data_IF_588352326682
#
_entry.id   IF_588352326682
#
_cell.length_a   1.000
_cell.length_b   1.000
_cell.length_c   1.000
_cell.angle_alpha   90.00
_cell.angle_beta   90.00
_cell.angle_gamma   90.00
#
_symmetry.space_group_name_H-M   'P 1'
#
loop_
_entity.id
_entity.type
_entity.pdbx_description
1 polymer ?
#
# COMPACT_ATOMS: atom_id res chain seq x y z
N UNK A 1 28.37 -3.35 -6.89
CA UNK A 1 27.39 -4.34 -6.77
C UNK A 1 26.99 -4.61 -7.81
N UNK A 2 26.39 -5.07 -9.31
CA UNK A 2 25.97 -4.93 -10.11
C UNK A 2 25.05 -4.03 -10.73
N UNK A 3 25.31 -3.70 -11.63
CA UNK A 3 24.37 -2.76 -12.49
C UNK A 3 23.22 -3.16 -13.33
N UNK A 4 22.93 -5.02 -12.46
CA UNK A 4 21.37 -5.53 -13.35
C UNK A 4 20.37 -5.39 -12.59
N UNK A 5 19.56 -4.88 -13.43
CA UNK A 5 18.24 -4.74 -12.82
C UNK A 5 18.08 -5.90 -11.43
N UNK A 6 17.20 -5.80 -10.09
CA UNK A 6 16.69 -7.32 -9.62
C UNK A 6 15.75 -8.08 -10.50
N UNK A 7 16.29 -9.05 -10.69
CA UNK A 7 15.51 -10.18 -11.34
C UNK A 7 14.39 -10.99 -10.92
N UNK A 8 13.04 -10.66 -10.88
CA UNK A 8 11.98 -11.28 -9.76
C UNK A 8 11.58 -12.70 -10.43
N UNK A 9 11.13 -13.34 -9.67
CA UNK A 9 10.06 -14.66 -10.23
C UNK A 9 8.89 -14.09 -10.86
N UNK A 10 8.22 -14.92 -11.85
CA UNK A 10 6.98 -14.74 -12.36
C UNK A 10 5.95 -14.67 -11.25
N UNK A 11 6.32 -15.71 -10.32
CA UNK A 11 5.13 -15.77 -8.70
C UNK A 11 5.09 -14.23 -8.33
N UNK A 12 6.29 -13.52 -8.37
CA UNK A 12 6.44 -12.45 -7.17
C UNK A 12 5.30 -11.64 -8.23
N UNK A 13 5.48 -11.34 -9.12
CA UNK A 13 4.71 -10.42 -10.19
C UNK A 13 4.53 -10.66 -11.43
N UNK A 14 3.19 -11.37 -12.12
CA UNK A 14 3.18 -12.08 -12.73
C UNK A 14 2.52 -11.22 -14.11
N UNK A 15 2.15 -9.99 -13.91
CA UNK A 15 1.58 -9.36 -14.74
C UNK A 15 2.98 -8.72 -15.29
N UNK A 16 4.18 -8.30 -14.90
CA UNK A 16 5.49 -7.79 -15.23
C UNK A 16 5.63 -8.88 -16.46
N UNK A 17 5.72 -10.34 -16.30
CA UNK A 17 6.14 -11.33 -16.90
C UNK A 17 5.08 -11.75 -18.00
N UNK A 18 3.83 -11.10 -17.56
CA UNK A 18 3.06 -11.38 -18.90
C UNK A 18 3.46 -10.62 -20.24
N UNK A 19 3.63 -11.84 -21.66
CA UNK A 19 4.16 -11.06 -22.76
C UNK A 19 3.11 -9.98 -23.82
N UNK A 20 2.00 -10.09 -22.87
CA UNK A 20 1.06 -8.96 -23.95
C UNK A 20 0.80 -7.88 -23.02
N UNK A 21 0.75 -6.71 -23.98
CA UNK A 21 1.15 -5.38 -23.48
C UNK A 21 -0.17 -5.08 -23.06
N UNK A 22 -0.95 -5.28 -23.47
CA UNK A 22 -2.18 -5.26 -23.15
C UNK A 22 -2.73 -5.61 -21.97
N UNK A 23 -2.16 -6.91 -21.26
CA UNK A 23 -2.71 -7.26 -20.31
C UNK A 23 -1.89 -6.86 -18.86
N UNK A 24 -0.07 -6.34 -19.00
CA UNK A 24 0.75 -5.32 -18.57
C UNK A 24 -0.35 -4.57 -18.34
N UNK A 25 -1.03 -3.51 -18.83
CA UNK A 25 -0.95 -1.88 -18.86
C UNK A 25 -2.78 -2.14 -18.47
N UNK A 26 -3.85 -3.15 -19.02
CA UNK A 26 -4.75 -3.37 -17.91
C UNK A 26 -4.52 -3.38 -16.11
N UNK A 27 -4.05 -4.54 -16.03
CA UNK A 27 -3.50 -4.87 -14.51
C UNK A 27 -2.51 -3.56 -14.01
N UNK A 28 -1.82 -3.36 -14.37
CA UNK A 28 -0.88 -2.57 -13.27
C UNK A 28 -1.79 -0.92 -13.45
N UNK A 29 -2.78 -0.53 -14.14
CA UNK A 29 -3.93 0.37 -14.44
C UNK A 29 -4.81 0.54 -13.18
N UNK A 30 -5.14 -1.10 -12.89
CA UNK A 30 -5.79 -1.23 -11.84
C UNK A 30 -5.22 -1.33 -10.60
N UNK A 31 -4.08 -2.02 -10.41
CA UNK A 31 -3.26 -1.77 -8.96
C UNK A 31 -4.01 -0.66 -8.05
N UNK A 32 -3.52 0.59 -8.68
CA UNK A 32 -3.70 1.74 -8.03
C UNK A 32 -5.02 2.00 -7.47
N UNK A 33 -6.04 1.29 -8.45
CA UNK A 33 -7.67 1.72 -7.99
C UNK A 33 -7.90 0.33 -6.63
N UNK A 34 -7.29 -0.82 -6.52
CA UNK A 34 -7.27 -1.67 -5.60
C UNK A 34 -6.56 -1.13 -3.91
N UNK A 35 -5.33 -0.72 -4.34
CA UNK A 35 -4.89 -0.33 -3.36
C UNK A 35 -5.43 0.94 -2.51
N UNK A 36 -5.95 2.25 -3.39
CA UNK A 36 -6.83 2.74 -3.02
C UNK A 36 -8.17 2.21 -2.26
N UNK A 37 -8.82 1.41 -2.97
CA UNK A 37 -10.03 0.60 -2.29
C UNK A 37 -9.38 -0.01 -0.27
N UNK A 38 -8.46 -0.43 -0.50
CA UNK A 38 -7.74 -1.31 0.87
C UNK A 38 -7.45 -0.17 1.64
N UNK A 39 -7.03 1.23 0.83
CA UNK A 39 -6.95 2.32 2.53
C UNK A 39 -8.43 2.67 2.62
N UNK A 40 -9.28 3.00 1.94
CA UNK A 40 -10.57 3.45 2.38
C UNK A 40 -11.60 2.55 2.92
N UNK A 41 -11.36 1.02 2.58
CA UNK A 41 -11.95 -0.09 3.51
C UNK A 41 -11.15 -1.26 3.08
N UNK A 42 -10.68 -1.89 4.30
CA UNK A 42 -9.47 -3.12 4.46
C UNK A 42 -10.29 -3.90 4.91
N UNK A 43 -10.98 -4.59 4.09
CA UNK A 43 -11.66 -5.94 4.38
C UNK A 43 -11.06 -7.06 3.82
N UNK A 44 -9.96 -7.07 3.18
CA UNK A 44 -9.77 -8.05 2.03
C UNK A 44 -7.92 -7.64 2.37
N UNK A 45 -7.52 -8.89 3.34
CA UNK A 45 -6.13 -8.37 4.20
C UNK A 45 -5.08 -9.63 3.96
N UNK A 46 -4.26 -10.12 3.75
CA UNK A 46 -3.17 -10.91 3.39
C UNK A 46 -1.92 -10.58 3.60
N UNK A 47 -1.04 -11.39 4.30
CA UNK A 47 0.31 -11.62 4.95
C UNK A 47 1.05 -10.89 3.38
N UNK A 48 0.80 -11.70 1.99
CA UNK A 48 1.42 -11.78 0.98
C UNK A 48 0.11 -11.69 -0.41
N UNK A 49 0.48 -11.02 -0.87
CA UNK A 49 -0.66 -10.98 -2.67
C UNK A 49 0.05 -11.23 -3.15
N UNK A 50 1.31 -12.53 -3.39
CA UNK A 50 2.37 -12.90 -4.64
C UNK A 50 1.13 -14.43 -5.49
N UNK A 51 2.02 -14.38 -6.47
CA UNK A 51 1.51 -16.47 -6.73
C UNK A 51 -0.07 -15.98 -7.41
N UNK A 52 -0.36 -15.04 -8.47
CA UNK A 52 -1.97 -14.78 -8.92
C UNK A 52 -3.08 -14.47 -8.29
N UNK A 53 -2.45 -14.16 -6.73
CA UNK A 53 -3.57 -13.94 -5.75
C UNK A 53 -4.68 -12.26 -6.31
N UNK A 54 -4.32 -11.42 -6.98
CA UNK A 54 -4.92 -11.17 -8.25
C UNK A 54 -5.18 -11.82 -9.86
N UNK A 55 -5.90 -12.04 -10.18
CA UNK A 55 -5.93 -12.75 -11.83
C UNK A 55 -5.91 -11.60 -12.30
N UNK A 56 -4.74 -11.40 -13.67
CA UNK A 56 -4.46 -10.91 -14.24
C UNK A 56 -5.34 -10.25 -15.34
N UNK A 57 -5.71 -9.09 -15.56
CA UNK A 57 -6.89 -8.47 -16.50
C UNK A 57 -6.69 -8.36 -18.15
N UNK A 58 -6.82 -9.42 -18.91
CA UNK A 58 -6.83 -10.11 -20.14
C UNK A 58 -7.66 -9.41 -21.47
N UNK A 59 -8.53 -8.77 -20.70
CA UNK A 59 -9.92 -7.93 -21.72
C UNK A 59 -10.42 -6.53 -21.02
N UNK A 60 -10.51 -6.04 -22.09
CA UNK A 60 -11.02 -5.04 -21.68
C UNK A 60 -12.46 -4.79 -21.09
N UNK A 61 -12.96 -6.13 -21.68
CA UNK A 61 -14.62 -6.18 -21.25
C UNK A 61 -14.94 -6.61 -19.92
N UNK A 62 -13.18 -6.88 -19.14
CA UNK A 62 -13.11 -7.42 -17.49
C UNK A 62 -13.91 -6.46 -16.43
N UNK A 63 -14.98 -6.54 -15.80
CA UNK A 63 -15.28 -5.61 -14.96
C UNK A 63 -15.09 -4.65 -14.60
N UNK A 64 -13.41 -5.02 -14.15
CA UNK A 64 -12.60 -5.01 -13.18
C UNK A 64 -11.74 -3.44 -13.76
N UNK A 65 -11.93 -3.46 -14.98
CA UNK A 65 -12.30 -2.11 -15.37
C UNK A 65 -12.76 -0.99 -14.95
N UNK A 66 -13.60 -0.98 -14.86
CA UNK A 66 -14.71 0.01 -13.96
C UNK A 66 -13.87 0.58 -12.95
N UNK A 67 -13.76 -0.46 -12.14
CA UNK A 67 -12.98 0.26 -11.05
C UNK A 67 -11.47 1.30 -10.91
N UNK A 68 -10.86 0.64 -12.52
CA UNK A 68 -9.95 1.80 -12.86
C UNK A 68 -10.26 2.61 -13.54
N UNK A 69 -11.35 2.44 -14.03
CA UNK A 69 -12.21 4.02 -14.82
C UNK A 69 -12.44 4.97 -14.07
N UNK A 70 -13.36 4.65 -12.95
CA UNK A 70 -14.20 5.64 -11.44
C UNK A 70 -13.13 6.10 -10.78
N UNK A 71 -11.86 5.59 -10.39
CA UNK A 71 -10.53 5.73 -9.79
C UNK A 71 -10.01 6.64 -10.65
N UNK A 72 -10.03 6.62 -11.63
CA UNK A 72 -9.09 7.82 -12.50
C UNK A 72 -10.11 9.14 -12.71
N UNK A 73 -11.09 8.63 -13.18
CA UNK A 73 -12.44 9.75 -13.47
C UNK A 73 -12.16 10.63 -11.88
N UNK A 74 -12.44 10.00 -10.95
CA UNK A 74 -12.56 10.43 -9.51
C UNK A 74 -11.06 11.42 -9.64
N UNK A 75 -9.99 10.94 -9.48
CA UNK A 75 -8.89 12.10 -9.65
C UNK A 75 -8.87 13.30 -10.62
N UNK A 76 -9.03 13.00 -11.81
CA UNK A 76 -9.43 14.17 -13.05
C UNK A 76 -10.21 14.76 -12.39
N UNK A 77 -11.62 14.42 -11.81
CA UNK A 77 -12.70 15.44 -11.72
C UNK A 77 -12.40 16.16 -10.21
N UNK A 78 -11.40 15.34 -9.22
CA UNK A 78 -10.75 16.48 -8.03
C UNK A 78 -9.97 17.56 -8.38
N UNK A 79 -9.43 17.25 -9.35
CA UNK A 79 -8.12 17.55 -9.72
C UNK A 79 -8.69 19.43 -10.79
N UNK A 80 -9.82 18.66 -11.47
CA UNK A 80 -10.47 20.14 -12.17
C UNK A 80 -11.15 20.69 -11.28
N UNK A 81 -11.86 20.19 -10.32
CA UNK A 81 -12.59 20.98 -9.40
C UNK A 81 -11.18 21.83 -8.48
N UNK A 82 -10.44 21.23 -8.06
CA UNK A 82 -9.33 22.43 -7.10
C UNK A 82 -8.66 23.27 -7.84
N UNK A 83 -8.41 23.24 -10.01
CA UNK A 83 -7.90 23.91 -10.29
C UNK A 83 -8.95 25.31 -10.91
N UNK A 84 -10.45 25.00 -10.70
CA UNK A 84 -11.74 25.43 -11.40
C UNK A 84 -11.77 26.93 -9.91
N UNK A 85 -11.68 25.94 -8.98
CA UNK A 85 -12.18 27.03 -7.54
C UNK A 85 -10.98 27.92 -7.23
N UNK A 86 -9.83 27.38 -7.05
CA UNK A 86 -8.38 28.48 -7.06
C UNK A 86 -8.70 29.71 -8.42
N UNK A 87 -8.84 29.30 -9.68
CA UNK A 87 -9.09 30.35 -10.73
C UNK A 87 -10.37 31.42 -10.06
N UNK A 88 -11.66 30.60 -9.45
CA UNK A 88 -12.67 31.60 -9.33
C UNK A 88 -12.12 32.42 -7.59
N UNK A 89 -11.29 31.81 -6.99
CA UNK A 89 -10.75 32.50 -5.92
C UNK A 89 -9.64 34.04 -6.30
N UNK A 90 -8.76 33.24 -7.79
CA UNK A 90 -8.09 34.60 -8.36
C UNK A 90 -8.96 35.61 -8.56
N UNK A 91 -9.72 35.61 -9.33
CA UNK A 91 -10.46 36.18 -10.23
C UNK A 91 -11.50 37.31 -8.93
N UNK A 92 -11.99 36.96 -7.82
CA UNK A 92 -12.15 37.50 -6.65
C UNK A 92 -11.59 38.66 -6.14
N UNK A 93 -10.10 38.61 -5.77
CA UNK A 93 -8.52 38.48 -5.46
C UNK A 93 -8.20 40.16 -6.38
N UNK A 94 -8.84 39.68 -7.67
CA UNK A 94 -8.58 41.06 -8.79
C UNK A 94 -9.62 41.67 -8.96
N UNK A 95 -10.57 41.61 -8.71
CA UNK A 95 -11.97 42.25 -9.05
C UNK A 95 -12.20 42.99 -7.62
N UNK A 96 -11.40 42.97 -6.58
CA UNK A 96 -11.94 43.57 -4.92
C UNK A 96 -10.79 44.40 -5.21
N UNK A 97 -9.90 44.60 -5.76
CA UNK A 97 -9.47 46.03 -5.55
C UNK A 97 -9.52 47.14 -6.23
N UNK A 98 -10.86 47.47 -6.41
CA UNK A 98 -11.77 48.45 -7.28
C UNK A 98 -13.15 48.91 -5.98
N UNK A 99 -12.97 49.64 -5.34
CA UNK A 99 -13.47 50.27 -5.05
C UNK A 99 -13.60 50.52 -2.99
N UNK A 100 -13.04 52.19 -3.20
CA UNK A 100 -13.44 52.69 -1.93
C UNK A 100 -14.32 53.26 -1.30
N UNK A 101 -14.85 53.65 -0.69
CA UNK A 101 -16.43 54.49 0.30
C UNK A 101 -17.65 54.11 0.08
N UNK A 102 -18.24 53.77 0.69
CA UNK A 102 -19.23 55.04 1.17
C UNK A 102 -19.86 54.61 3.04
N UNK A 103 -19.61 56.25 3.03
CA UNK A 103 -20.17 55.79 4.90
C UNK A 103 -21.63 55.89 4.93
N UNK A 104 -22.27 55.30 6.12
CA UNK A 104 -23.51 55.37 6.69
C UNK A 104 -23.50 54.27 7.70
N UNK A 105 -23.88 54.44 8.91
CA UNK A 105 -24.40 53.97 10.01
C UNK A 105 -24.97 53.02 10.90
N UNK A 106 -24.18 53.53 12.01
CA UNK A 106 -23.84 52.46 13.56
C UNK A 106 -24.76 51.27 13.71
N UNK A 107 -24.55 50.19 13.79
CA UNK A 107 -25.05 49.26 14.75
C UNK A 107 -24.44 48.35 15.60
N UNK A 108 -24.45 48.73 17.04
CA UNK A 108 -23.77 47.60 18.16
C UNK A 108 -23.89 46.18 17.62
N UNK A 109 -22.56 46.08 17.19
CA UNK A 109 -22.51 44.53 17.83
C UNK A 109 -20.55 44.11 18.11
N UNK A 110 -20.50 43.73 19.47
CA UNK A 110 -19.41 43.53 20.04
C UNK A 110 -18.38 42.10 19.48
N UNK A 111 -17.78 42.45 19.00
CA UNK A 111 -16.79 41.24 17.98
C UNK A 111 -15.79 41.51 18.28
N UNK A 112 -14.76 41.75 19.19
CA UNK A 112 -13.27 41.41 18.67
C UNK A 112 -12.21 40.81 17.53
N UNK A 113 -12.58 42.02 16.71
CA UNK A 113 -11.81 42.13 16.04
C UNK A 113 -10.05 42.09 15.68
N UNK A 114 -9.34 41.31 16.40
CA UNK A 114 -7.54 41.48 16.02
C UNK A 114 -7.42 41.93 14.26
N UNK A 115 -7.37 42.88 14.31
CA UNK A 115 -6.65 43.28 13.07
C UNK A 115 -5.37 43.26 12.83
N UNK A 116 -4.84 42.72 12.50
CA UNK A 116 -3.21 42.57 11.77
C UNK A 116 -3.19 43.28 11.05
N UNK A 117 -2.79 44.29 10.90
CA UNK A 117 -2.89 45.63 9.71
C UNK A 117 -1.06 44.95 9.16
N UNK A 118 -0.73 44.61 8.17
CA UNK A 118 0.42 44.40 7.53
C UNK A 118 0.78 45.21 6.64
N UNK A 119 1.47 46.45 7.16
CA UNK A 119 1.25 47.24 5.96
C UNK A 119 3.30 47.33 5.86
N UNK A 120 4.08 46.68 5.00
CA UNK A 120 5.41 47.32 4.85
C UNK A 120 5.37 48.06 3.68
N UNK A 121 5.61 49.10 3.43
CA UNK A 121 6.58 50.11 2.68
C UNK A 121 7.75 50.56 3.40
N UNK A 122 8.69 50.26 2.82
CA UNK A 122 9.70 51.33 2.62
C UNK A 122 9.31 52.35 1.94
N UNK A 123 10.09 53.71 2.12
CA UNK A 123 10.87 54.35 1.55
C UNK A 123 10.99 55.86 1.78
N UNK A 124 12.11 56.42 2.75
CA UNK A 124 12.55 57.99 2.24
C UNK A 124 11.67 59.29 3.26
N UNK A 125 13.22 59.54 4.58
CA UNK A 125 13.33 60.79 4.36
C UNK A 125 12.58 61.93 4.69
N UNK A 126 12.63 62.48 5.89
CA UNK A 126 13.05 64.25 5.85
C UNK A 126 13.27 64.36 7.76
N UNK A 127 14.22 65.37 7.89
CA UNK A 127 14.85 65.48 9.27
C UNK A 127 14.36 65.93 10.50
N UNK A 128 14.73 65.41 11.98
CA UNK A 128 14.54 66.42 12.66
C UNK A 128 13.19 66.65 13.63
N UNK A 129 14.16 65.84 14.95
CA UNK A 129 13.98 66.27 16.25
C UNK A 129 13.95 64.66 17.55
N UNK A 130 14.46 65.11 18.53
CA UNK A 130 14.66 64.05 19.36
C UNK A 130 13.77 64.60 20.82
N UNK A 131 12.74 63.43 21.31
CA UNK A 131 12.41 63.55 22.20
C UNK A 131 12.22 62.21 23.06
N UNK A 132 13.24 62.05 23.95
CA UNK A 132 13.40 61.49 25.66
C UNK A 132 11.54 61.33 26.26
N UNK A 133 11.32 59.79 26.34
CA UNK A 133 10.78 59.13 26.80
C UNK A 133 11.13 58.23 27.81
N UNK A 134 11.61 57.73 28.53
CA UNK A 134 12.46 56.61 29.21
C UNK A 134 10.74 56.48 30.41
N UNK A 135 10.23 54.87 30.00
CA UNK A 135 9.36 54.84 31.19
C UNK A 135 9.52 52.69 31.04
N UNK A 136 9.66 52.68 32.10
CA UNK A 136 9.85 51.20 32.42
C UNK A 136 8.69 50.32 32.09
N UNK A 137 8.90 49.34 31.04
CA UNK A 137 8.49 47.90 30.45
C UNK A 137 9.63 46.89 30.67
N UNK A 138 8.78 46.22 31.55
CA UNK A 138 9.51 44.18 31.95
C UNK A 138 9.32 43.77 30.22
N UNK A 139 10.28 43.66 29.62
CA UNK A 139 10.24 42.77 28.29
C UNK A 139 9.61 41.43 28.51
N UNK A 140 9.09 40.90 28.70
CA UNK A 140 8.55 39.98 28.57
C UNK A 140 9.35 39.24 27.20
N UNK A 141 10.18 37.97 26.95
CA UNK A 141 10.71 37.58 25.84
C UNK A 141 9.53 37.22 24.95
N UNK A 142 8.64 37.90 23.75
CA UNK A 142 7.82 37.62 23.14
C UNK A 142 8.27 36.18 22.66
N UNK A 143 7.90 34.96 22.73
CA UNK A 143 8.38 33.67 22.23
C UNK A 143 7.30 33.58 20.91
N UNK A 144 8.35 33.99 19.81
CA UNK A 144 8.26 34.08 18.11
C UNK A 144 7.53 32.78 18.01
N UNK A 145 6.32 32.08 18.52
CA UNK A 145 5.57 31.35 17.98
C UNK A 145 5.16 31.01 16.58
N UNK A 146 6.13 30.23 15.93
CA UNK A 146 5.77 30.14 14.45
C UNK A 146 4.40 29.78 14.13
N UNK A 147 4.70 30.55 13.20
CA UNK A 147 2.93 30.91 12.61
C UNK A 147 2.37 29.26 11.97
N UNK A 148 1.64 28.71 12.11
CA UNK A 148 0.80 27.58 11.73
C UNK A 148 0.26 26.95 10.37
N UNK A 149 1.11 26.05 9.91
CA UNK A 149 0.64 26.60 8.09
C UNK A 149 -1.07 26.23 8.05
N UNK A 150 -0.71 26.95 6.91
CA UNK A 150 -2.27 27.59 6.02
C UNK A 150 -2.90 26.00 5.89
N UNK A 151 -3.96 25.97 5.54
CA UNK A 151 -5.01 24.67 5.27
C UNK A 151 -4.07 24.16 4.17
N UNK A 152 -4.37 25.34 3.25
CA UNK A 152 -3.53 25.18 1.28
C UNK A 152 -2.02 24.18 1.85
N UNK A 153 -1.37 24.51 2.72
CA UNK A 153 0.02 23.79 2.73
C UNK A 153 -0.35 22.68 3.53
N UNK A 154 -0.91 22.04 4.01
CA UNK A 154 -1.23 20.58 5.01
C UNK A 154 -1.94 20.08 4.27
N UNK A 155 -2.70 20.63 2.86
CA UNK A 155 -3.57 20.01 1.65
C UNK A 155 -2.74 19.37 1.07
N UNK A 156 -1.90 20.19 0.42
CA UNK A 156 -0.53 20.05 -0.34
C UNK A 156 0.42 18.84 0.11
N UNK A 157 0.63 19.41 1.95
CA UNK A 157 1.78 18.02 2.06
C UNK A 157 1.21 17.03 2.18
N UNK A 158 -0.04 16.59 2.77
CA UNK A 158 -1.20 15.31 2.81
C UNK A 158 -0.85 14.97 1.35
N UNK A 159 -1.67 15.32 0.41
CA UNK A 159 -1.24 14.81 -0.46
C UNK A 159 -0.18 14.08 -1.39
N UNK A 160 1.20 15.43 -1.45
CA UNK A 160 2.44 14.20 -1.10
C UNK A 160 2.90 13.21 -0.46
N UNK A 161 2.25 13.53 0.56
CA UNK A 161 2.58 11.89 1.21
C UNK A 161 1.58 10.82 1.29
N UNK A 162 0.28 11.26 0.57
CA UNK A 162 -0.13 10.07 0.01
C UNK A 162 -0.13 9.52 -1.56
N UNK A 163 0.62 10.39 -2.35
CA UNK A 163 0.84 9.89 -3.70
C UNK A 163 2.36 9.74 -3.84
N UNK A 164 3.65 10.64 -3.59
CA UNK A 164 5.06 10.39 -3.82
C UNK A 164 5.51 8.35 -3.03
N UNK A 165 5.27 8.60 -1.66
CA UNK A 165 5.58 7.35 -1.42
C UNK A 165 4.92 5.74 -2.38
N UNK A 166 3.70 6.40 -2.86
CA UNK A 166 2.85 5.04 -3.29
C UNK A 166 3.27 5.11 -4.82
N UNK A 167 4.44 5.86 -5.74
CA UNK A 167 4.61 6.30 -6.58
C UNK A 167 5.60 5.32 -7.47
N UNK A 168 6.32 4.42 -6.67
CA UNK A 168 7.09 3.34 -6.98
C UNK A 168 6.27 1.72 -6.94
N UNK A 169 5.11 1.67 -6.03
CA UNK A 169 4.26 0.72 -5.79
C UNK A 169 3.09 0.46 -7.09
N UNK A 170 3.05 1.26 -8.00
CA UNK A 170 2.26 1.77 -8.81
C UNK A 170 2.54 0.66 -10.03
N UNK A 171 4.00 0.39 -9.95
CA UNK A 171 3.97 -0.54 -11.24
C UNK A 171 4.28 0.41 -12.51
N UNK A 172 3.67 1.29 -12.34
CA UNK A 172 3.97 2.58 -13.42
C UNK A 172 5.02 2.79 -14.51
N UNK A 173 5.92 2.93 -13.56
CA UNK A 173 7.33 3.40 -14.14
C UNK A 173 8.44 2.21 -14.02
N UNK A 174 8.35 1.78 -13.11
CA UNK A 174 9.49 0.37 -13.36
C UNK A 174 8.77 -0.63 -12.89
N UNK A 175 9.47 -2.07 -12.95
CA UNK A 175 8.65 -3.20 -12.10
C UNK A 175 9.10 -3.44 -10.51
N UNK A 176 8.41 -3.58 -9.80
CA UNK A 176 8.71 -4.12 -8.59
C UNK A 176 8.45 -5.43 -8.17
N UNK A 177 8.78 -6.12 -7.56
CA UNK A 177 8.42 -7.80 -7.12
C UNK A 177 7.56 -7.78 -6.22
N UNK A 178 6.21 -7.31 -6.35
CA UNK A 178 5.11 -7.68 -5.97
C UNK A 178 3.67 -6.97 -6.68
N UNK A 179 2.73 -7.65 -6.28
CA UNK A 179 1.81 -7.08 -6.91
C UNK A 179 1.00 -5.81 -6.40
N UNK A 180 0.60 -6.51 -5.29
CA UNK A 180 0.17 -5.44 -3.99
C UNK A 180 0.89 -6.10 -2.86
N UNK A 181 1.23 -4.83 -1.86
CA UNK A 181 1.65 -5.16 -0.78
C UNK A 181 1.15 -4.43 -0.02
N UNK A 182 0.84 -4.17 1.00
CA UNK A 182 0.00 -3.52 2.55
C UNK A 182 0.89 -2.56 2.89
N UNK A 183 1.98 -3.01 3.20
CA UNK A 183 3.24 -1.92 3.69
C UNK A 183 3.29 -0.80 2.83
N UNK A 184 3.25 -0.89 1.95
CA UNK A 184 2.93 0.10 0.62
C UNK A 184 2.79 1.16 1.36
N UNK A 185 0.96 1.09 1.68
CA UNK A 185 -0.10 1.89 2.20
C UNK A 185 0.45 2.66 3.60
N UNK A 186 1.55 2.45 4.10
CA UNK A 186 2.09 2.85 5.98
C UNK A 186 1.72 4.52 5.74
N UNK A 187 2.87 4.56 5.04
CA UNK A 187 2.92 6.36 4.64
C UNK A 187 1.70 6.80 4.33
N UNK A 188 1.21 6.43 2.74
CA UNK A 188 0.36 7.00 2.14
C UNK A 188 -0.90 7.09 3.05
N UNK A 189 -1.11 6.01 4.44
CA UNK A 189 -2.61 6.36 5.03
C UNK A 189 -1.76 7.32 6.13
N UNK A 190 -0.80 7.86 6.43
CA UNK A 190 -1.00 9.14 7.02
C UNK A 190 -1.07 10.61 6.29
N UNK A 191 -1.30 10.41 5.01
CA UNK A 191 -1.32 11.46 4.16
C UNK A 191 -3.29 11.44 4.11
N UNK A 192 -3.74 10.15 3.88
CA UNK A 192 -5.19 9.99 3.56
C UNK A 192 -5.86 10.02 5.36
N UNK A 193 -5.50 10.38 6.16
CA UNK A 193 -5.96 10.44 7.58
C UNK A 193 -5.49 12.20 7.53
N UNK A 194 -4.93 12.81 7.49
CA UNK A 194 -4.72 14.19 7.40
C UNK A 194 -5.69 14.42 6.28
N UNK A 195 -5.81 14.31 5.33
CA UNK A 195 -6.97 14.72 4.77
C UNK A 195 -8.21 14.43 4.96
N UNK A 196 -8.45 13.35 5.26
CA UNK A 196 -9.51 12.98 5.73
C UNK A 196 -9.93 14.04 6.81
N UNK A 197 -9.10 14.33 8.19
CA UNK A 197 -9.00 15.24 9.09
C UNK A 197 -9.59 16.63 8.72
N UNK A 198 -8.64 17.38 7.93
CA UNK A 198 -9.02 18.66 7.18
C UNK A 198 -10.37 18.74 6.28
N UNK A 199 -10.82 17.46 5.41
CA UNK A 199 -11.94 17.46 4.92
C UNK A 199 -12.87 17.38 6.15
N UNK A 200 -13.10 16.32 7.01
CA UNK A 200 -14.25 16.91 8.09
C UNK A 200 -14.10 17.57 8.96
N UNK A 201 -13.18 18.96 9.32
CA UNK A 201 -12.90 20.33 9.66
C UNK A 201 -13.82 20.91 8.65
N UNK A 202 -13.11 20.80 7.64
CA UNK A 202 -13.88 22.08 6.65
C UNK A 202 -15.41 21.96 6.53
N UNK A 203 -15.95 20.58 6.80
CA UNK A 203 -17.16 20.04 6.49
C UNK A 203 -17.92 20.55 7.61
N UNK A 204 -17.17 20.69 8.66
CA UNK A 204 -18.13 20.92 10.14
C UNK A 204 -18.14 22.27 10.28
N UNK A 205 -17.41 23.08 9.93
CA UNK A 205 -17.54 24.60 9.76
C UNK A 205 -18.38 25.49 8.34
N UNK A 206 -18.60 24.36 7.42
CA UNK A 206 -19.84 24.31 6.87
C UNK A 206 -20.92 24.32 7.52
N UNK A 207 -21.58 23.77 7.89
CA UNK A 207 -22.56 22.95 8.71
C UNK A 207 -22.76 24.27 9.16
N UNK A 208 -24.27 24.72 8.88
CA UNK A 208 -24.87 25.64 9.97
C UNK A 208 -25.64 24.96 11.13
N UNK A 209 -26.10 23.88 10.88
CA UNK A 209 -27.43 23.64 11.79
C UNK A 209 -26.34 22.57 12.60
N UNK A 210 -26.91 22.78 14.38
CA UNK A 210 -26.27 22.24 15.39
C UNK A 210 -26.47 20.45 15.33
N UNK A 211 -27.68 20.34 14.34
CA UNK A 211 -28.01 18.83 14.31
C UNK A 211 -27.29 18.18 13.50
N UNK A 212 -26.80 18.86 12.22
CA UNK A 212 -25.95 18.19 11.17
C UNK A 212 -24.66 18.39 11.81
N UNK A 213 -23.80 18.85 12.85
CA UNK A 213 -23.01 18.65 13.31
C UNK A 213 -22.51 17.69 14.12
N UNK A 214 -23.60 17.45 14.74
CA UNK A 214 -23.75 16.38 15.89
C UNK A 214 -23.48 15.26 15.07
N UNK A 215 -24.15 15.25 13.75
CA UNK A 215 -24.47 14.30 13.07
C UNK A 215 -23.01 13.71 12.18
N UNK A 216 -22.45 14.88 11.69
CA UNK A 216 -21.00 14.51 11.16
C UNK A 216 -19.94 13.60 12.74
N UNK A 217 -20.36 14.78 13.60
CA UNK A 217 -19.06 14.13 14.67
C UNK A 217 -19.64 12.23 15.12
N UNK A 218 -21.18 12.03 15.11
CA UNK A 218 -21.55 10.82 15.45
C UNK A 218 -21.40 9.96 14.44
N UNK A 219 -21.13 10.43 13.30
CA UNK A 219 -20.78 9.16 11.99
C UNK A 219 -19.59 9.17 12.08
N UNK A 220 -18.23 10.17 12.32
CA UNK A 220 -17.05 10.04 12.35
C UNK A 220 -17.02 9.01 13.76
N UNK A 221 -17.40 9.31 14.68
CA UNK A 221 -16.94 8.54 15.86
C UNK A 221 -17.01 7.21 15.35
N UNK A 222 -18.34 6.45 14.92
CA UNK A 222 -18.74 5.41 14.22
C UNK A 222 -18.19 5.25 13.48
N UNK A 223 -17.28 5.27 12.60
CA UNK A 223 -16.77 5.06 11.65
C UNK A 223 -14.90 4.65 12.33
N UNK A 224 -14.66 5.24 12.96
CA UNK A 224 -13.37 5.12 13.76
C UNK A 224 -13.67 3.64 15.35
N UNK A 225 -14.84 3.80 15.52
CA UNK A 225 -15.08 2.61 16.48
C UNK A 225 -15.03 1.40 16.08
N UNK A 226 -16.35 1.29 14.33
CA UNK A 226 -15.75 0.02 13.71
C UNK A 226 -14.77 -0.10 12.93
N UNK A 227 -13.55 0.50 12.45
CA UNK A 227 -12.45 0.29 12.07
C UNK A 227 -11.86 -0.47 13.21
N UNK A 228 -11.96 0.42 14.55
CA UNK A 228 -11.04 -0.28 16.00
C UNK A 228 -11.62 -1.77 16.03
N UNK A 229 -12.72 -1.68 16.42
CA UNK A 229 -13.36 -3.17 16.20
C UNK A 229 -12.70 -4.18 15.08
N UNK A 230 -12.79 -3.92 14.35
CA UNK A 230 -12.25 -4.58 12.71
C UNK A 230 -10.68 -4.86 13.10
N UNK A 231 -9.85 -3.84 13.57
CA UNK A 231 -8.48 -4.02 14.03
C UNK A 231 -8.20 -4.98 15.28
N UNK A 232 -9.19 -5.02 16.12
CA UNK A 232 -9.08 -5.76 16.82
C UNK A 232 -9.38 -7.20 17.22
N UNK A 233 -10.08 -7.20 15.83
CA UNK A 233 -10.47 -8.84 15.18
C UNK A 233 -9.66 -9.07 14.51
N UNK A 234 -8.92 -8.37 13.92
CA UNK A 234 -7.85 -8.84 12.72
C UNK A 234 -6.46 -9.19 13.53
N UNK A 235 -6.37 -8.80 14.88
CA UNK A 235 -5.19 -8.89 15.52
C UNK A 235 -5.17 -10.55 15.99
N UNK A 236 -6.47 -11.18 15.84
CA UNK A 236 -6.49 -12.18 16.34
C UNK A 236 -5.85 -13.49 15.41
N UNK A 237 -5.66 -12.95 13.66
CA UNK A 237 -5.07 -13.91 13.02
C UNK A 237 -3.70 -13.60 13.36
N UNK A 238 -2.98 -12.65 13.70
CA UNK A 238 -1.84 -12.56 14.09
C UNK A 238 -1.34 -12.94 15.39
N UNK A 239 -1.95 -13.76 16.11
CA UNK A 239 -1.69 -14.27 17.41
C UNK A 239 -0.55 -15.63 17.30
N UNK A 240 -0.29 -15.80 16.08
CA UNK A 240 0.39 -17.15 15.91
C UNK A 240 0.58 -17.64 14.34
N UNK A 241 1.54 -18.34 13.61
CA UNK A 241 1.52 -18.26 12.22
C UNK A 241 0.36 -19.00 11.35
N UNK A 242 0.29 -19.78 12.44
CA UNK A 242 -1.20 -20.61 11.83
C UNK A 242 -2.37 -20.23 11.66
N UNK A 243 -2.72 -18.99 12.70
CA UNK A 243 -3.76 -18.68 12.70
C UNK A 243 -3.20 -17.48 11.06
N UNK A 244 -2.24 -17.17 11.36
CA UNK A 244 -1.74 -15.77 10.29
C UNK A 244 -2.34 -16.42 8.76
N UNK A 245 -1.38 -17.66 8.88
CA UNK A 245 -1.43 -18.47 7.27
C UNK A 245 -2.66 -19.36 7.19
N UNK A 246 -3.99 -19.75 8.20
CA UNK A 246 -5.11 -20.10 7.86
C UNK A 246 -5.44 -18.68 7.05
N UNK A 247 -5.93 -17.82 7.74
CA UNK A 247 -6.53 -16.39 7.42
C UNK A 247 -6.15 -15.80 6.11
N UNK A 248 -5.00 -16.11 5.76
CA UNK A 248 -4.52 -15.75 4.24
C UNK A 248 -4.97 -16.59 3.11
N UNK A 249 -5.81 -17.90 3.30
CA UNK A 249 -5.90 -19.21 2.53
C UNK A 249 -6.66 -18.36 1.29
N UNK A 250 -8.00 -17.81 1.47
CA UNK A 250 -8.87 -17.29 0.53
C UNK A 250 -8.14 -16.34 -0.14
N UNK A 251 -7.20 -15.58 0.03
CA UNK A 251 -6.43 -14.64 -0.62
C UNK A 251 -5.14 -14.84 -1.55
N UNK A 252 -4.39 -15.88 -1.62
CA UNK A 252 -3.26 -16.66 -1.43
C UNK A 252 -3.15 -18.14 -1.47
N UNK A 253 -4.19 -18.65 -1.77
CA UNK A 253 -4.21 -20.11 -1.07
C UNK A 253 -3.03 -20.92 -1.18
N UNK A 254 -2.60 -21.21 -2.41
CA UNK A 254 -1.34 -22.01 -2.80
C UNK A 254 0.22 -21.43 -1.63
N UNK A 255 -0.18 -20.15 -1.28
CA UNK A 255 1.53 -19.93 -0.69
C UNK A 255 0.76 -20.10 0.68
N UNK A 256 -0.39 -19.58 1.43
CA UNK A 256 -1.06 -19.52 2.38
C UNK A 256 -0.68 -21.74 3.01
N UNK A 257 -1.38 -22.34 2.15
CA UNK A 257 -1.47 -23.43 2.58
C UNK A 257 -0.25 -24.20 2.31
N UNK A 258 0.93 -23.79 1.58
CA UNK A 258 2.32 -24.65 1.71
C UNK A 258 3.23 -23.76 3.05
N UNK A 259 3.04 -22.77 3.42
CA UNK A 259 3.25 -22.02 4.69
C UNK A 259 3.13 -22.40 6.32
N UNK A 260 1.04 -22.99 5.93
CA UNK A 260 0.72 -23.83 7.05
C UNK A 260 1.20 -24.89 7.22
N UNK A 261 1.67 -25.80 6.07
CA UNK A 261 2.16 -27.44 5.90
C UNK A 261 3.32 -27.29 6.53
N UNK A 262 4.73 -25.78 6.40
CA UNK A 262 5.70 -25.73 7.25
C UNK A 262 5.30 -26.05 8.26
N UNK A 263 4.22 -25.02 9.37
CA UNK A 263 3.97 -24.80 10.89
C UNK A 263 3.69 -26.01 11.28
N UNK A 264 2.67 -27.14 10.45
CA UNK A 264 2.10 -27.90 11.41
C UNK A 264 3.41 -29.11 11.42
N UNK A 265 4.02 -28.91 9.87
CA UNK A 265 5.47 -30.21 10.11
C UNK A 265 6.05 -29.90 11.30
N UNK A 266 6.72 -28.40 11.50
CA UNK A 266 7.39 -28.23 12.71
C UNK A 266 6.82 -28.23 14.11
N UNK A 267 5.03 -28.46 14.01
CA UNK A 267 5.21 -29.19 15.60
C UNK A 267 4.53 -30.49 15.22
N UNK A 268 5.31 -31.31 14.64
CA UNK A 268 5.15 -32.77 14.27
C UNK A 268 3.61 -33.12 13.91
N UNK A 269 2.66 -32.42 13.65
CA UNK A 269 1.68 -32.89 12.91
C UNK A 269 1.85 -33.21 10.96
N UNK A 270 2.54 -34.09 10.98
CA UNK A 270 2.87 -34.91 9.77
C UNK A 270 1.77 -35.33 8.93
N UNK A 271 0.37 -35.60 8.96
CA UNK A 271 -0.32 -35.89 8.61
C UNK A 271 -1.54 -34.68 7.91
N UNK A 272 -1.79 -33.55 8.87
CA UNK A 272 -1.82 -32.44 8.65
C UNK A 272 -1.09 -31.78 7.67
N UNK A 273 0.27 -31.65 7.85
CA UNK A 273 1.23 -30.92 7.02
C UNK A 273 1.21 -31.58 5.23
N UNK A 274 0.93 -32.88 5.42
CA UNK A 274 0.79 -33.22 4.07
C UNK A 274 -0.48 -32.96 3.11
N UNK A 275 -1.68 -33.43 3.85
CA UNK A 275 -2.91 -32.32 3.36
C UNK A 275 -2.78 -30.90 3.02
N UNK A 276 -2.04 -30.32 4.19
CA UNK A 276 -1.78 -28.62 3.63
C UNK A 276 -0.82 -28.45 2.51
N UNK A 277 -0.05 -29.25 2.13
CA UNK A 277 1.02 -29.29 0.84
C UNK A 277 0.46 -29.82 -0.42
N UNK A 278 -0.83 -30.77 -0.28
CA UNK A 278 -1.67 -31.35 -0.94
C UNK A 278 -2.69 -30.29 -1.93
N UNK A 279 -3.26 -29.78 -0.59
CA UNK A 279 -3.95 -28.53 -0.96
C UNK A 279 -3.31 -27.77 -1.64
N UNK A 280 -2.13 -27.04 -1.18
CA UNK A 280 -1.31 -26.33 -1.73
C UNK A 280 -0.67 -26.62 -3.28
N UNK A 281 -0.88 -27.77 -3.82
CA UNK A 281 -0.39 -28.45 -4.91
C UNK A 281 -1.72 -28.56 -5.58
N UNK A 282 -3.04 -28.43 -4.97
CA UNK A 282 -4.10 -28.59 -5.96
C UNK A 282 -4.14 -27.01 -6.42
N UNK A 283 -3.98 -26.01 -5.48
CA UNK A 283 -4.15 -24.16 -5.98
C UNK A 283 -3.13 -24.18 -7.27
N UNK A 284 -1.21 -24.92 -7.19
CA UNK A 284 -0.71 -24.51 -7.95
C UNK A 284 0.19 -26.09 -7.86
N UNK A 285 0.56 -26.28 -9.29
CA UNK A 285 1.30 -27.43 -9.70
C UNK A 285 3.02 -27.31 -9.11
N UNK A 286 3.22 -25.95 -9.15
CA UNK A 286 4.87 -25.31 -8.65
C UNK A 286 5.01 -25.56 -7.32
N UNK A 287 3.88 -26.07 -6.61
CA UNK A 287 4.35 -26.54 -4.75
C UNK A 287 4.46 -27.78 -5.01
N UNK A 288 4.76 -28.69 -5.77
CA UNK A 288 5.30 -30.04 -5.70
C UNK A 288 6.30 -30.73 -4.97
N UNK A 289 7.16 -29.46 -4.96
CA UNK A 289 8.55 -29.67 -4.47
C UNK A 289 8.79 -29.85 -2.48
N UNK A 290 7.72 -29.42 -2.28
CA UNK A 290 7.11 -28.70 -0.61
C UNK A 290 6.20 -30.28 -0.02
N UNK A 291 6.16 -30.88 -0.94
CA UNK A 291 5.15 -32.53 -0.82
C UNK A 291 6.60 -33.39 -0.66
N UNK A 292 7.41 -33.41 -1.69
CA UNK A 292 8.47 -33.96 -2.08
C UNK A 292 9.48 -33.75 -0.94
N UNK A 293 9.61 -33.13 -0.32
CA UNK A 293 10.37 -33.13 0.83
C UNK A 293 9.86 -33.04 1.90
N UNK A 294 8.35 -33.57 2.07
CA UNK A 294 7.86 -34.03 3.17
C UNK A 294 8.06 -35.65 3.52
N UNK A 295 7.59 -35.62 1.97
CA UNK A 295 7.32 -37.35 1.83
C UNK A 295 9.03 -38.00 1.72
N UNK A 296 10.16 -37.38 1.71
CA UNK A 296 11.60 -37.49 1.80
C UNK A 296 11.60 -37.91 3.21
N UNK A 297 11.57 -37.14 4.21
CA UNK A 297 12.05 -36.86 5.37
C UNK A 297 11.00 -37.91 5.97
N UNK A 298 9.48 -38.03 5.25
CA UNK A 298 9.01 -39.37 6.16
C UNK A 298 9.48 -40.93 5.40
N UNK A 299 10.66 -40.96 4.84
CA UNK A 299 10.96 -42.25 4.28
C UNK A 299 10.50 -42.50 3.09
N UNK A 300 9.23 -41.94 2.36
CA UNK A 300 8.31 -42.31 1.51
C UNK A 300 8.96 -41.97 -0.19
N UNK A 301 10.49 -42.42 -0.40
CA UNK A 301 11.10 -41.89 -1.19
C UNK A 301 10.65 -42.48 -2.70
N UNK A 302 9.92 -43.11 -2.78
CA UNK A 302 9.17 -43.75 -4.31
C UNK A 302 7.97 -42.76 -4.59
N UNK A 303 6.99 -41.81 -4.13
CA UNK A 303 6.25 -41.11 -3.97
C UNK A 303 7.04 -40.17 -3.92
N UNK A 304 7.91 -39.70 -3.22
CA UNK A 304 8.40 -37.85 -3.46
C UNK A 304 8.88 -37.86 -4.88
N UNK A 305 9.86 -38.85 -5.86
CA UNK A 305 10.24 -38.84 -6.20
C UNK A 305 9.30 -38.46 -7.41
N UNK A 306 7.84 -38.78 -7.28
CA UNK A 306 7.09 -38.45 -8.45
C UNK A 306 6.63 -36.77 -8.08
N UNK A 307 6.53 -36.23 -6.88
CA UNK A 307 6.34 -34.76 -6.65
C UNK A 307 7.68 -34.06 -7.15
N UNK A 308 8.91 -34.61 -7.01
CA UNK A 308 9.93 -33.81 -7.43
C UNK A 308 10.01 -33.83 -9.13
N UNK A 309 9.72 -35.21 -9.69
CA UNK A 309 9.41 -34.81 -11.06
C UNK A 309 8.77 -34.20 -11.49
N UNK A 310 7.32 -33.81 -11.25
CA UNK A 310 6.07 -33.15 -11.16
C UNK A 310 6.86 -31.70 -11.32
N UNK A 311 7.42 -31.15 -9.83
CA UNK A 311 7.91 -29.52 -9.61
C UNK A 311 9.03 -29.72 -10.73
N UNK A 312 10.30 -30.14 -10.84
CA UNK A 312 11.07 -29.84 -12.43
C UNK A 312 10.18 -29.66 -13.74
N UNK A 313 9.38 -30.71 -13.97
CA UNK A 313 8.00 -30.39 -14.94
C UNK A 313 7.68 -28.56 -14.75
N UNK A 314 6.97 -28.43 -13.73
CA UNK A 314 6.49 -27.17 -13.43
C UNK A 314 7.20 -25.82 -13.10
N UNK A 315 8.79 -25.96 -12.61
CA UNK A 315 9.71 -24.87 -12.14
C UNK A 315 11.35 -25.46 -13.03
N UNK A 316 11.04 -25.47 -14.46
CA UNK A 316 12.97 -25.85 -15.51
C UNK A 316 13.81 -24.58 -14.59
N UNK A 317 13.98 -23.34 -14.33
CA UNK A 317 14.93 -23.03 -13.63
C UNK A 317 15.31 -22.86 -12.71
N UNK A 318 14.46 -23.76 -11.67
CA UNK A 318 14.38 -24.16 -10.06
C UNK A 318 15.81 -25.39 -10.41
N UNK A 319 15.27 -26.01 -10.98
CA UNK A 319 16.49 -27.35 -11.24
C UNK A 319 18.11 -27.03 -12.37
N UNK A 320 17.61 -25.80 -12.52
CA UNK A 320 19.39 -25.42 -12.89
C UNK A 320 19.90 -24.39 -12.14
N UNK A 321 19.55 -24.12 -11.19
CA UNK A 321 20.11 -23.23 -10.07
C UNK A 321 20.38 -23.98 -9.26
N UNK A 322 19.83 -24.74 -8.52
CA UNK A 322 19.79 -26.04 -7.54
C UNK A 322 19.92 -27.13 -8.33
N UNK A 323 21.27 -27.34 -8.78
CA UNK A 323 21.81 -28.85 -9.48
C UNK A 323 21.78 -29.76 -8.54
N UNK A 324 21.96 -29.76 -7.53
CA UNK A 324 21.55 -30.32 -6.30
C UNK A 324 20.04 -31.23 -6.13
N UNK A 325 19.23 -30.22 -6.68
CA UNK A 325 17.62 -31.11 -6.74
C UNK A 325 17.61 -32.22 -7.45
N UNK A 326 18.33 -32.16 -9.05
CA UNK A 326 18.08 -32.66 -10.09
C UNK A 326 18.80 -34.16 -9.59
N UNK A 327 20.05 -33.87 -9.05
CA UNK A 327 20.88 -34.63 -8.30
C UNK A 327 20.50 -35.77 -7.78
N UNK A 328 20.24 -34.92 -6.56
CA UNK A 328 19.27 -35.67 -5.45
C UNK A 328 18.16 -36.26 -5.65
N UNK A 329 17.45 -35.86 -6.43
CA UNK A 329 15.96 -36.57 -7.31
C UNK A 329 16.37 -38.23 -7.80
N UNK A 330 17.47 -38.13 -8.51
CA UNK A 330 18.09 -38.98 -9.32
C UNK A 330 18.72 -39.96 -8.38
N UNK A 331 19.89 -39.46 -6.95
CA UNK A 331 20.15 -40.13 -6.31
C UNK A 331 19.26 -40.90 -5.60
N UNK A 332 18.15 -40.33 -5.10
CA UNK A 332 16.87 -40.81 -3.75
C UNK A 332 16.46 -41.52 -5.14
N UNK A 333 16.12 -41.41 -6.43
CA UNK A 333 15.31 -42.82 -7.25
C UNK A 333 16.20 -43.91 -7.05
N UNK A 334 17.65 -43.82 -6.97
CA UNK A 334 18.56 -45.32 -7.12
C UNK A 334 18.24 -45.57 -5.24
N UNK A 335 18.49 -44.92 -4.33
CA UNK A 335 18.00 -45.22 -3.49
C UNK A 335 16.65 -46.18 -2.83
N UNK A 336 15.36 -45.51 -3.68
CA UNK A 336 14.26 -46.05 -3.91
C UNK A 336 14.16 -47.11 -4.40
N UNK A 337 15.23 -47.43 -5.56
CA UNK A 337 14.52 -48.64 -6.21
C UNK A 337 15.45 -49.70 -6.29
N UNK A 338 16.67 -49.74 -5.25
CA UNK A 338 17.58 -50.21 -4.63
C UNK A 338 18.75 -50.74 -5.79
N UNK A 339 19.36 -49.17 -6.63
CA UNK A 339 19.76 -49.33 -7.62
C UNK A 339 21.32 -48.61 -7.19
N UNK A 340 22.23 -49.49 -6.77
CA UNK A 340 23.61 -49.46 -6.27
C UNK A 340 24.00 -48.58 -7.72
N UNK A 341 24.60 -47.14 -7.44
CA UNK A 341 25.14 -46.68 -8.70
C UNK A 341 26.00 -47.54 -9.19
N UNK A 342 26.48 -48.04 -10.30
CA UNK A 342 27.95 -48.20 -11.23
C UNK A 342 28.71 -47.39 -10.64
N UNK A 343 29.73 -47.88 -9.48
CA UNK A 343 30.80 -47.24 -9.24
C UNK A 343 31.59 -46.53 -10.83
N UNK A 344 31.44 -44.80 -10.84
CA UNK A 344 32.03 -44.63 -11.93
C UNK A 344 33.87 -44.06 -11.27
N UNK A 345 34.50 -45.29 -11.35
CA UNK A 345 36.13 -45.52 -11.86
C UNK A 345 35.83 -44.67 -12.92
N UNK A 346 36.46 -43.77 -13.42
CA UNK A 346 36.89 -42.74 -14.28
C UNK A 346 37.43 -41.50 -13.86
N UNK A 347 38.67 -41.84 -12.97
CA UNK A 347 40.25 -41.86 -13.46
C UNK A 347 40.62 -40.20 -13.71
N UNK A 348 41.35 -39.78 -13.07
CA UNK A 348 41.82 -38.58 -13.55
C UNK A 348 43.27 -38.80 -14.72
N UNK A 349 42.89 -37.98 -15.50
CA UNK A 349 44.06 -37.84 -16.57
C UNK A 349 43.65 -36.55 -17.49
N UNK A 350 44.61 -35.71 -17.84
CA UNK A 350 45.01 -34.78 -18.62
C UNK A 350 43.88 -33.44 -18.63
#
# INVERSE_FOLDING_TARGET
MGNKPPNFSNSDNPAADSPALLTRTLTFSYLPAVNFWLLLCPDTLSFDWSMDALPLIRSLADWRNAHTVFFYLGLLFLAWFGLRTHQAARGKETNGKAHHYTNGRNGNSNGHSYQYSNHEHLNNSHAEAPIHTAQNGTTKPYESRTPLPTTENVVVFSLGLLAIPFLPATNLFFYVGFVIAERVLYIPSMGFCLLVAVGMRSLYVRLRRRSSRALLMYCSAAVVLLFGVKTVLRNRDWRNEEMLYKSGIYVNPAKAWGNLGNVLKSQGEMEEAEQAYRNALYYRSNMADMLGLLLQESNKFSEALQYYKLAIGSRPTLALNNGGGRVEAEGWAAKGSGYKRPNSTLDAAV
#
